data_IF_449513620517
#
_entry.id   IF_449513620517
#
_cell.length_a   1.000
_cell.length_b   1.000
_cell.length_c   1.000
_cell.angle_alpha   90.00
_cell.angle_beta   90.00
_cell.angle_gamma   90.00
#
_symmetry.space_group_name_H-M   'P 1'
#
loop_
_entity.id
_entity.type
_entity.pdbx_description
1 polymer ?
#
# COMPACT_ATOMS: atom_id res chain seq x y z
N UNK A 1 62.77 -16.62 15.39
CA UNK A 1 61.65 -16.78 15.24
C UNK A 1 61.26 -17.04 13.54
N UNK A 2 60.30 -17.27 13.23
CA UNK A 2 60.13 -17.39 11.75
C UNK A 2 59.28 -16.24 11.16
N UNK A 3 59.00 -15.92 10.09
CA UNK A 3 58.40 -15.22 9.27
C UNK A 3 56.88 -16.04 8.94
N UNK A 4 55.57 -14.73 9.03
CA UNK A 4 54.72 -14.77 7.67
C UNK A 4 53.06 -14.06 7.68
N UNK A 5 53.31 -13.32 6.79
CA UNK A 5 51.86 -13.30 5.85
C UNK A 5 50.83 -12.20 6.24
N UNK A 6 50.83 -11.20 5.60
CA UNK A 6 49.79 -10.67 4.78
C UNK A 6 48.37 -11.22 5.69
N UNK A 7 47.14 -9.71 5.47
CA UNK A 7 45.90 -10.03 4.61
C UNK A 7 45.39 -8.45 4.93
N UNK A 8 45.17 -7.61 3.82
CA UNK A 8 44.50 -6.22 3.90
C UNK A 8 43.40 -6.63 3.12
N UNK A 9 41.99 -6.55 3.91
CA UNK A 9 40.66 -6.55 3.87
C UNK A 9 40.20 -5.48 4.26
N UNK A 10 40.39 -4.39 3.77
CA UNK A 10 39.15 -3.17 3.63
C UNK A 10 37.74 -3.97 3.58
N UNK A 11 36.91 -4.23 3.99
CA UNK A 11 35.47 -4.51 3.93
C UNK A 11 35.20 -2.51 4.60
N UNK A 12 34.88 -1.84 3.39
CA UNK A 12 34.75 -0.45 2.94
C UNK A 12 33.19 -1.67 2.44
N UNK A 13 31.89 -1.79 3.62
CA UNK A 13 30.48 -1.95 3.36
C UNK A 13 30.14 -0.29 2.98
N UNK A 14 30.63 -0.24 1.51
CA UNK A 14 29.50 0.76 0.76
C UNK A 14 28.21 1.26 1.56
N UNK A 15 27.86 2.02 1.98
CA UNK A 15 26.29 2.55 1.72
C UNK A 15 26.16 2.50 0.55
N UNK A 16 25.60 1.39 -0.44
CA UNK A 16 24.95 1.68 -1.51
C UNK A 16 23.62 2.55 -1.57
N UNK A 17 24.09 3.39 -1.89
CA UNK A 17 22.37 4.14 -2.48
C UNK A 17 21.40 2.93 -3.21
N UNK A 18 20.54 2.99 -2.23
CA UNK A 18 19.48 1.74 -3.05
C UNK A 18 18.97 2.55 -4.63
N UNK A 19 19.91 1.53 -5.15
CA UNK A 19 19.14 2.39 -6.98
C UNK A 19 17.89 2.33 -6.83
N UNK A 20 16.97 3.09 -7.39
CA UNK A 20 15.93 3.70 -7.80
C UNK A 20 14.74 2.80 -7.40
N UNK A 21 14.48 2.76 -5.89
CA UNK A 21 13.04 2.01 -5.60
C UNK A 21 12.49 3.04 -6.34
N UNK A 22 11.58 2.69 -6.90
CA UNK A 22 10.57 3.37 -7.93
C UNK A 22 9.58 3.99 -6.36
N UNK A 23 9.78 5.55 -6.13
CA UNK A 23 8.71 6.15 -5.14
C UNK A 23 7.50 5.44 -5.52
N UNK A 24 6.85 4.67 -5.11
CA UNK A 24 5.56 4.29 -5.38
C UNK A 24 5.02 5.37 -4.65
N UNK A 25 4.31 6.04 -5.29
CA UNK A 25 3.87 7.76 -4.38
C UNK A 25 2.74 6.83 -3.22
N UNK A 26 2.97 7.21 -1.64
CA UNK A 26 2.25 6.64 -0.89
C UNK A 26 1.01 7.80 -0.85
N UNK A 27 -0.29 7.05 -0.73
CA UNK A 27 -1.85 7.15 -0.66
C UNK A 27 -1.46 8.63 -0.09
N UNK A 28 -2.19 9.47 -0.17
CA UNK A 28 -2.51 10.94 0.46
C UNK A 28 -3.42 10.54 1.89
N UNK A 29 -3.47 11.05 2.77
CA UNK A 29 -4.14 10.64 4.25
C UNK A 29 -5.65 10.75 3.82
N UNK A 30 -6.34 9.50 4.38
CA UNK A 30 -7.78 8.94 3.82
C UNK A 30 -8.34 10.12 4.69
N UNK A 31 -9.08 11.28 4.18
CA UNK A 31 -10.45 11.91 4.68
C UNK A 31 -11.66 11.30 3.72
N UNK A 32 -12.43 10.88 4.31
CA UNK A 32 -13.61 10.11 3.56
C UNK A 32 -14.57 10.66 4.04
N UNK A 33 -15.04 11.78 5.18
CA UNK A 33 -16.69 11.72 5.60
C UNK A 33 -17.32 12.87 4.64
N UNK A 34 -16.59 13.44 4.00
CA UNK A 34 -16.82 14.88 3.08
C UNK A 34 -17.53 14.52 1.57
N UNK A 35 -16.71 13.20 0.63
CA UNK A 35 -16.51 13.00 -0.64
C UNK A 35 -17.74 12.25 -1.00
N UNK A 36 -17.78 13.15 -2.24
CA UNK A 36 -18.73 12.22 -3.45
C UNK A 36 -18.96 10.60 -3.24
N UNK A 37 -20.11 9.87 -3.34
CA UNK A 37 -20.05 8.54 -4.13
C UNK A 37 -18.94 8.53 -5.28
N UNK A 38 -19.12 9.65 -6.36
CA UNK A 38 -18.16 9.64 -7.62
C UNK A 38 -17.42 9.99 -7.50
N UNK A 39 -16.61 10.14 -6.75
CA UNK A 39 -15.01 10.29 -5.65
C UNK A 39 -14.44 9.01 -5.39
N UNK A 40 -15.25 8.11 -4.52
CA UNK A 40 -14.87 7.48 -3.54
C UNK A 40 -14.64 6.66 -4.62
N UNK A 41 -15.41 6.07 -5.69
CA UNK A 41 -15.01 4.91 -7.08
C UNK A 41 -13.69 5.66 -7.55
N UNK A 42 -13.77 6.99 -7.91
CA UNK A 42 -12.51 6.75 -8.54
C UNK A 42 -11.28 6.98 -7.82
N UNK A 43 -11.83 7.31 -6.79
CA UNK A 43 -10.26 6.81 -5.83
C UNK A 43 -9.86 5.35 -5.11
N UNK A 44 -11.08 4.45 -5.33
CA UNK A 44 -11.02 3.38 -5.34
C UNK A 44 -10.73 2.36 -6.47
N UNK A 45 -10.80 2.83 -8.01
CA UNK A 45 -10.22 2.64 -8.84
C UNK A 45 -8.51 2.68 -9.44
N UNK A 46 -8.24 3.89 -8.74
CA UNK A 46 -6.55 4.68 -8.53
C UNK A 46 -5.85 3.26 -7.14
N UNK A 47 -6.68 3.23 -6.67
CA UNK A 47 -6.12 2.47 -5.08
C UNK A 47 -5.69 0.98 -6.16
N UNK A 48 -7.06 0.27 -6.86
CA UNK A 48 -6.82 -1.00 -7.52
C UNK A 48 -5.61 -0.88 -8.52
N UNK A 49 -5.79 0.36 -9.27
CA UNK A 49 -4.70 0.35 -10.17
C UNK A 49 -3.04 0.23 -9.49
N UNK A 50 -3.12 1.14 -8.16
CA UNK A 50 -1.77 0.99 -7.77
C UNK A 50 -1.42 -0.67 -7.24
N UNK A 51 -2.66 -1.07 -6.87
CA UNK A 51 -2.39 -2.49 -6.51
C UNK A 51 -1.65 -3.47 -7.61
N UNK A 52 -2.22 -3.42 -8.49
CA UNK A 52 -2.00 -4.36 -9.67
C UNK A 52 -0.86 -4.35 -10.51
N UNK A 53 0.07 -2.79 -10.03
CA UNK A 53 1.19 -2.61 -11.03
C UNK A 53 2.50 -3.11 -9.77
N UNK A 54 2.18 -3.25 -8.44
CA UNK A 54 2.90 -3.68 -7.08
C UNK A 54 2.72 -5.34 -7.08
N UNK A 55 4.24 -6.04 -7.19
CA UNK A 55 3.76 -7.27 -6.94
C UNK A 55 3.09 -8.08 -5.76
N UNK A 56 2.57 -8.82 -5.67
CA UNK A 56 1.77 -9.01 -4.52
C UNK A 56 2.50 -9.58 -3.47
N UNK A 57 3.54 -10.98 -3.36
CA UNK A 57 4.56 -11.25 -2.65
C UNK A 57 6.05 -10.91 -2.92
N UNK A 58 6.93 -10.52 -1.59
CA UNK A 58 7.89 -10.67 -2.09
C UNK A 58 8.95 -11.41 -1.05
N UNK A 59 10.21 -11.83 -1.76
CA UNK A 59 11.41 -12.71 -1.09
C UNK A 59 11.68 -12.14 0.49
N UNK A 60 11.77 -11.29 1.36
CA UNK A 60 12.32 -10.96 2.83
C UNK A 60 13.15 -11.92 3.35
N UNK A 61 14.26 -11.91 4.18
CA UNK A 61 14.83 -12.62 4.60
C UNK A 61 14.53 -14.14 4.63
N UNK A 62 14.81 -14.58 3.30
CA UNK A 62 14.06 -16.05 2.81
C UNK A 62 12.59 -16.85 3.49
N UNK A 63 11.90 -15.66 3.96
CA UNK A 63 10.25 -15.64 3.74
C UNK A 63 9.95 -15.34 2.58
N UNK A 64 8.79 -15.49 2.18
CA UNK A 64 7.37 -15.19 1.04
C UNK A 64 6.55 -14.20 2.18
N UNK A 65 6.71 -13.10 2.01
CA UNK A 65 5.71 -11.97 2.69
C UNK A 65 4.92 -10.92 1.69
N UNK A 66 3.70 -10.84 2.10
CA UNK A 66 2.90 -9.55 1.35
C UNK A 66 3.77 -8.48 1.37
N UNK A 67 4.19 -8.09 -0.30
CA UNK A 67 4.89 -6.83 -0.52
C UNK A 67 4.45 -5.45 0.37
N UNK A 68 5.62 -5.36 1.42
CA UNK A 68 5.09 -4.28 2.31
C UNK A 68 4.62 -2.87 1.67
N UNK A 69 4.98 -2.70 0.10
CA UNK A 69 5.05 -1.33 -0.46
C UNK A 69 3.20 -1.87 -0.56
N UNK A 70 2.28 -2.39 -0.71
CA UNK A 70 1.11 -2.55 -1.08
C UNK A 70 0.39 -2.45 0.34
N UNK A 71 0.84 -2.28 1.55
CA UNK A 71 0.20 -2.46 2.52
C UNK A 71 -1.06 -1.12 2.84
N UNK A 72 0.03 0.14 2.30
CA UNK A 72 -0.83 1.55 2.55
C UNK A 72 -2.19 1.40 1.93
N UNK A 73 -1.98 0.82 0.37
CA UNK A 73 -3.20 0.51 -0.60
C UNK A 73 -4.16 -0.06 -0.53
N UNK A 74 -4.02 -1.31 0.23
CA UNK A 74 -4.85 -2.36 0.84
C UNK A 74 -5.40 -1.98 1.94
N UNK A 75 -4.83 -1.03 2.83
CA UNK A 75 -5.42 -0.45 3.92
C UNK A 75 -6.47 0.89 3.36
N UNK A 76 -6.26 1.70 2.36
CA UNK A 76 -7.20 2.88 1.55
C UNK A 76 -8.71 1.77 0.66
N UNK A 77 -8.25 1.29 0.24
CA UNK A 77 -9.02 0.19 -0.77
C UNK A 77 -10.02 -0.39 0.28
N UNK A 78 -9.70 -0.67 1.13
CA UNK A 78 -10.68 -1.75 2.18
C UNK A 78 -11.28 -0.39 3.04
N UNK A 79 -11.08 1.01 3.42
CA UNK A 79 -11.52 2.04 4.03
C UNK A 79 -12.32 2.64 2.97
N UNK A 80 -12.07 2.71 1.51
CA UNK A 80 -13.25 3.06 0.68
C UNK A 80 -14.17 2.26 0.27
N UNK A 81 -14.15 0.70 0.36
CA UNK A 81 -15.23 0.09 0.32
C UNK A 81 -15.78 0.36 1.56
N UNK A 82 -15.66 0.00 2.30
CA UNK A 82 -16.26 0.24 3.92
C UNK A 82 -17.11 1.36 3.65
N UNK A 83 -16.94 2.75 3.23
CA UNK A 83 -17.29 4.03 3.15
C UNK A 83 -18.82 3.46 2.32
N UNK A 84 -18.19 3.20 0.79
CA UNK A 84 -19.06 2.82 -0.35
C UNK A 84 -20.35 1.69 0.49
N UNK A 85 -20.13 0.31 1.19
CA UNK A 85 -20.91 -0.02 1.96
C UNK A 85 -21.58 0.91 2.39
N UNK A 86 -21.24 1.46 3.86
CA UNK A 86 -21.91 2.15 4.16
C UNK A 86 -23.18 3.42 3.72
N UNK A 87 -22.39 4.00 3.09
CA UNK A 87 -23.82 5.00 2.13
C UNK A 87 -25.34 4.00 1.80
N UNK A 88 -24.21 2.63 0.81
CA UNK A 88 -25.35 2.20 0.16
C UNK A 88 -26.53 1.34 1.69
N UNK A 89 -26.18 0.81 2.79
CA UNK A 89 -26.93 1.15 3.29
C UNK A 89 -27.57 2.28 4.21
N UNK A 90 -27.23 3.43 4.16
CA UNK A 90 -27.81 4.37 4.49
C UNK A 90 -29.01 4.57 3.61
N UNK A 91 -28.61 4.99 2.34
CA UNK A 91 -28.88 5.37 1.07
C UNK A 91 -30.72 4.34 1.19
N UNK A 92 -30.16 3.11 1.56
CA UNK A 92 -31.70 1.95 1.34
C UNK A 92 -32.17 2.17 2.70
N UNK A 93 -32.11 2.65 3.76
CA UNK A 93 -32.79 3.24 4.98
C UNK A 93 -33.36 3.80 5.08
N UNK A 94 -33.07 4.94 4.53
CA UNK A 94 -33.89 6.57 3.53
C UNK A 94 -34.89 6.05 2.36
N UNK A 95 -35.08 4.34 1.60
CA UNK A 95 -35.59 4.35 0.91
C UNK A 95 -36.20 3.15 1.12
N UNK A 96 -36.78 2.74 2.41
CA UNK A 96 -38.32 1.87 2.56
C UNK A 96 -39.78 2.82 2.94
N UNK A 97 -40.09 2.19 1.69
CA UNK A 97 -41.92 2.69 0.99
C UNK A 97 -42.34 2.23 2.39
N UNK A 98 -43.15 3.23 2.59
CA UNK A 98 -44.60 2.54 3.69
C UNK A 98 -44.58 2.92 5.26
N UNK A 99 -44.55 4.43 5.49
CA UNK A 99 -44.95 5.25 5.96
C UNK A 99 -45.10 6.31 6.19
N UNK A 100 -46.88 7.16 6.18
CA UNK A 100 -47.54 7.01 5.89
C UNK A 100 -47.54 7.19 4.35
#
# INVERSE_FOLDING_TARGET
>A
MTQQVETHSQLQTQSQPEPDRPMTPLPPALHLPSETVRTLVVSLTEAEDMLRDLEPFVLRNGRLVVNPARQPWIARERALVAELRSRRITGRRGKLPGLP
#
